data_IF_468020368239
#
_entry.id   IF_468020368239
#
_cell.length_a   1.000
_cell.length_b   1.000
_cell.length_c   1.000
_cell.angle_alpha   90.00
_cell.angle_beta   90.00
_cell.angle_gamma   90.00
#
_symmetry.space_group_name_H-M   'P 1'
#
loop_
_entity.id
_entity.type
_entity.pdbx_description
1 polymer ?
#
# COMPACT_ATOMS: atom_id res chain seq x y z
N UNK A 1 -13.24 39.41 2.94
CA UNK A 1 -14.58 39.04 3.40
C UNK A 1 -14.90 37.78 2.18
N UNK A 2 -14.84 36.56 3.02
CA UNK A 2 -14.87 35.57 1.93
C UNK A 2 -15.75 35.09 2.66
N UNK A 3 -17.03 34.73 2.00
CA UNK A 3 -18.43 34.17 2.23
C UNK A 3 -18.20 32.54 2.35
N UNK A 4 -17.53 32.05 3.81
CA UNK A 4 -17.60 30.29 3.40
C UNK A 4 -18.71 29.72 3.28
N UNK A 5 -18.50 29.15 1.73
CA UNK A 5 -19.66 28.26 1.28
C UNK A 5 -19.86 27.04 2.03
N UNK A 6 -21.08 26.96 2.61
CA UNK A 6 -21.29 25.95 3.60
C UNK A 6 -22.02 24.58 2.86
N UNK A 7 -20.33 23.54 2.62
CA UNK A 7 -20.79 22.89 1.37
C UNK A 7 -21.91 21.80 2.33
N UNK A 8 -21.62 21.39 3.47
CA UNK A 8 -22.83 20.35 3.80
C UNK A 8 -24.11 21.22 3.72
N UNK A 9 -24.10 22.20 3.90
CA UNK A 9 -26.03 22.78 3.18
C UNK A 9 -25.82 22.29 1.53
N UNK A 10 -25.51 22.51 1.21
CA UNK A 10 -25.16 22.63 -0.57
C UNK A 10 -25.60 20.98 -0.67
N UNK A 11 -25.14 20.02 -0.12
CA UNK A 11 -25.04 18.65 -0.45
C UNK A 11 -26.62 17.79 0.19
N UNK A 12 -27.17 18.92 1.72
CA UNK A 12 -28.16 18.77 2.10
C UNK A 12 -29.35 19.33 1.27
N UNK A 13 -29.37 20.32 0.73
CA UNK A 13 -30.35 21.17 -0.39
C UNK A 13 -30.62 20.44 -1.75
N UNK A 14 -29.54 19.59 -2.36
CA UNK A 14 -29.61 18.54 -3.05
C UNK A 14 -30.24 17.58 -3.08
N UNK A 15 -30.00 16.95 -1.52
CA UNK A 15 -30.59 15.40 -1.16
C UNK A 15 -31.88 15.57 -0.81
N UNK A 16 -32.44 17.22 0.12
CA UNK A 16 -33.48 17.26 0.08
C UNK A 16 -34.42 17.28 -1.09
N UNK A 17 -34.03 18.20 -2.27
CA UNK A 17 -34.39 18.15 -3.18
C UNK A 17 -34.99 17.16 -4.08
N UNK A 18 -34.26 15.83 -4.16
CA UNK A 18 -34.16 14.70 -4.89
C UNK A 18 -35.43 13.79 -3.73
N UNK A 19 -35.53 14.11 -2.19
CA UNK A 19 -36.13 13.12 -1.59
C UNK A 19 -37.84 13.79 -1.53
N UNK A 20 -37.88 14.72 -1.80
CA UNK A 20 -38.91 15.92 -2.14
C UNK A 20 -39.63 15.25 -3.38
N UNK A 21 -38.41 15.03 -4.74
CA UNK A 21 -39.39 14.64 -5.81
C UNK A 21 -39.51 12.93 -5.66
N UNK A 22 -39.65 11.86 -4.33
CA UNK A 22 -40.23 11.09 -4.25
C UNK A 22 -41.38 10.62 -3.45
N UNK A 23 -41.57 11.92 -2.65
CA UNK A 23 -43.55 11.50 -2.16
C UNK A 23 -44.47 11.18 -3.37
N UNK A 24 -44.58 10.40 -3.72
CA UNK A 24 -46.32 10.41 -4.00
C UNK A 24 -47.47 11.02 -3.49
N UNK A 25 -47.62 12.29 -3.50
CA UNK A 25 -48.86 12.84 -2.93
C UNK A 25 -49.85 12.97 -3.98
N UNK A 26 -48.89 13.08 -5.64
CA UNK A 26 -50.30 14.03 -6.16
C UNK A 26 -51.11 13.20 -6.73
N UNK A 27 -51.31 11.55 -6.92
CA UNK A 27 -51.87 10.76 -7.20
C UNK A 27 -53.41 10.39 -6.02
N UNK A 28 -53.01 10.67 -5.05
CA UNK A 28 -53.90 10.24 -4.07
C UNK A 28 -54.53 11.37 -3.74
N UNK A 29 -54.05 12.52 -3.68
CA UNK A 29 -55.02 13.83 -3.47
C UNK A 29 -55.85 14.23 -5.56
N UNK A 30 -56.07 13.40 -6.25
CA UNK A 30 -56.50 13.47 -7.59
C UNK A 30 -57.73 12.58 -7.30
N UNK A 31 -57.44 11.29 -6.77
CA UNK A 31 -58.78 10.64 -6.39
C UNK A 31 -59.63 11.06 -5.34
N UNK A 32 -58.64 11.13 -4.11
CA UNK A 32 -59.61 12.34 -3.42
C UNK A 32 -60.35 13.35 -3.70
N UNK A 33 -60.25 14.30 -4.82
CA UNK A 33 -60.51 15.20 -4.97
C UNK A 33 -61.84 14.98 -6.20
N UNK A 34 -61.69 13.72 -6.97
CA UNK A 34 -62.75 13.61 -8.16
C UNK A 34 -63.85 12.64 -6.61
N UNK A 35 -63.24 11.75 -5.96
CA UNK A 35 -64.19 11.60 -4.69
C UNK A 35 -65.34 12.51 -4.35
N UNK A 36 -64.05 13.97 -3.79
CA UNK A 36 -65.27 14.67 -3.06
C UNK A 36 -66.30 15.57 -4.19
N UNK A 37 -65.71 15.85 -5.15
CA UNK A 37 -66.99 16.41 -6.49
C UNK A 37 -67.65 15.18 -6.82
N UNK A 38 -67.49 13.80 -6.38
CA UNK A 38 -68.95 13.50 -6.66
C UNK A 38 -70.14 13.51 -5.59
N UNK A 39 -69.62 13.48 -4.47
CA UNK A 39 -70.26 13.48 -3.41
C UNK A 39 -70.42 14.77 -3.25
N UNK A 40 -70.08 16.03 -3.83
CA UNK A 40 -70.85 17.06 -3.97
C UNK A 40 -72.01 17.45 -4.85
N UNK A 41 -71.72 16.59 -5.85
CA UNK A 41 -72.98 16.27 -7.04
C UNK A 41 -73.75 15.29 -6.33
N UNK A 42 -73.70 14.87 -5.86
CA UNK A 42 -75.12 13.87 -5.16
C UNK A 42 -75.60 14.87 -3.93
N UNK A 43 -75.36 15.85 -3.74
CA UNK A 43 -75.54 16.31 -2.28
C UNK A 43 -76.21 17.88 -3.31
N UNK A 44 -76.40 17.98 -4.53
CA UNK A 44 -76.88 18.88 -4.85
C UNK A 44 -76.13 20.04 -4.97
N UNK A 45 -74.59 19.95 -4.11
CA UNK A 45 -74.10 21.33 -4.07
C UNK A 45 -73.31 21.99 -5.27
N UNK A 46 -73.15 21.52 -6.05
CA UNK A 46 -72.82 21.42 -7.41
C UNK A 46 -73.74 21.01 -8.76
N UNK A 47 -73.95 21.27 -9.49
CA UNK A 47 -74.24 20.75 -10.80
C UNK A 47 -73.80 19.83 -11.77
N UNK A 48 -73.73 19.39 -12.37
CA UNK A 48 -73.19 17.88 -13.45
C UNK A 48 -72.21 18.41 -14.59
N UNK A 49 -72.55 19.75 -14.73
CA UNK A 49 -72.06 20.71 -15.67
C UNK A 49 -70.72 21.45 -15.02
N UNK A 50 -70.89 22.22 -13.59
CA UNK A 50 -69.95 22.67 -13.02
C UNK A 50 -68.78 21.29 -12.71
N UNK A 51 -69.48 19.94 -12.01
CA UNK A 51 -68.14 18.79 -11.95
C UNK A 51 -67.54 18.48 -12.72
N UNK A 52 -68.00 18.11 -14.43
CA UNK A 52 -67.18 18.26 -15.79
C UNK A 52 -66.19 19.72 -15.63
N UNK A 53 -66.31 20.59 -15.45
CA UNK A 53 -65.58 21.56 -15.45
C UNK A 53 -64.50 21.48 -14.43
N UNK A 54 -64.90 20.92 -13.10
CA UNK A 54 -64.06 21.12 -12.20
C UNK A 54 -63.03 19.26 -12.43
N UNK A 55 -63.71 18.67 -12.94
CA UNK A 55 -62.74 17.25 -13.24
C UNK A 55 -61.87 17.97 -14.43
N UNK A 56 -62.08 18.01 -16.00
CA UNK A 56 -61.50 18.94 -16.18
C UNK A 56 -60.30 19.86 -15.97
N UNK A 57 -60.65 20.35 -15.46
CA UNK A 57 -59.70 21.41 -14.61
C UNK A 57 -58.57 20.50 -14.21
N UNK A 58 -59.05 19.48 -12.83
CA UNK A 58 -57.95 18.60 -12.30
C UNK A 58 -57.27 17.53 -13.00
N UNK A 59 -57.71 17.08 -13.83
CA UNK A 59 -56.71 16.58 -14.91
C UNK A 59 -55.97 17.23 -15.70
N UNK A 60 -56.13 18.66 -16.54
CA UNK A 60 -55.01 19.44 -16.86
C UNK A 60 -54.18 19.61 -15.78
N UNK A 61 -54.18 20.36 -14.52
CA UNK A 61 -53.43 20.43 -13.27
C UNK A 61 -52.44 19.24 -13.18
N UNK A 62 -53.03 17.90 -13.42
CA UNK A 62 -52.59 16.91 -13.11
C UNK A 62 -51.61 16.32 -13.84
N UNK A 63 -51.68 16.23 -15.59
CA UNK A 63 -50.78 16.73 -16.44
C UNK A 63 -50.04 17.03 -16.58
N UNK A 64 -50.22 18.67 -16.23
CA UNK A 64 -49.17 19.81 -15.88
C UNK A 64 -47.81 19.58 -15.23
N UNK A 65 -48.30 19.12 -14.06
CA UNK A 65 -47.66 18.52 -12.92
C UNK A 65 -46.78 17.55 -13.07
N UNK A 66 -47.64 16.32 -14.32
CA UNK A 66 -46.39 15.12 -14.50
C UNK A 66 -45.27 16.14 -15.21
N UNK A 67 -45.71 16.35 -16.49
CA UNK A 67 -44.91 16.98 -17.41
C UNK A 67 -43.93 17.75 -16.64
N UNK A 68 -43.91 18.77 -16.02
CA UNK A 68 -43.13 19.48 -15.31
C UNK A 68 -42.31 18.43 -14.33
N UNK A 69 -42.46 17.36 -13.68
CA UNK A 69 -42.09 16.50 -13.09
C UNK A 69 -40.55 15.47 -14.52
N UNK A 70 -41.52 15.13 -15.48
CA UNK A 70 -40.87 14.37 -16.60
C UNK A 70 -39.89 15.08 -16.97
N UNK A 71 -40.09 16.77 -17.22
CA UNK A 71 -38.92 17.66 -17.42
C UNK A 71 -38.05 18.02 -16.48
N UNK A 72 -38.20 18.12 -14.78
CA UNK A 72 -37.26 18.03 -14.28
C UNK A 72 -36.01 16.84 -14.15
N UNK A 73 -37.30 15.67 -14.11
CA UNK A 73 -36.51 14.17 -14.07
C UNK A 73 -35.11 14.30 -15.18
N UNK A 74 -35.72 15.00 -16.65
CA UNK A 74 -35.04 14.98 -17.77
C UNK A 74 -33.70 15.20 -17.70
N UNK A 75 -33.98 16.94 -16.49
CA UNK A 75 -33.34 18.10 -16.21
C UNK A 75 -31.99 17.36 -15.46
N UNK A 76 -32.38 16.71 -14.44
CA UNK A 76 -31.85 15.89 -13.67
C UNK A 76 -30.83 14.94 -14.03
N UNK A 77 -31.55 14.06 -14.87
CA UNK A 77 -30.59 12.78 -15.49
C UNK A 77 -29.29 13.64 -16.39
N UNK A 78 -29.67 15.13 -17.60
CA UNK A 78 -28.73 15.33 -17.80
C UNK A 78 -27.37 16.22 -17.20
N UNK A 79 -28.36 16.52 -16.09
CA UNK A 79 -26.96 17.10 -15.27
C UNK A 79 -25.88 15.70 -14.72
N UNK A 80 -27.02 15.40 -14.26
CA UNK A 80 -26.33 13.87 -13.59
C UNK A 80 -25.44 13.35 -14.50
N UNK A 81 -25.24 13.26 -15.04
CA UNK A 81 -24.75 12.32 -16.63
C UNK A 81 -23.38 13.24 -17.22
N UNK A 82 -23.53 14.43 -16.89
CA UNK A 82 -21.80 15.10 -16.75
C UNK A 82 -21.36 15.31 -15.39
N UNK A 83 -22.05 14.80 -13.99
CA UNK A 83 -21.45 15.42 -13.03
C UNK A 83 -20.13 14.66 -12.87
N UNK A 84 -19.17 14.41 -11.82
CA UNK A 84 -18.29 13.43 -12.03
C UNK A 84 -18.86 12.38 -11.15
N UNK A 85 -18.51 10.99 -11.24
CA UNK A 85 -18.68 9.98 -10.12
C UNK A 85 -17.56 9.98 -8.68
N UNK A 86 -18.20 10.05 -7.72
CA UNK A 86 -17.70 10.47 -6.66
C UNK A 86 -17.74 9.22 -5.75
N UNK A 87 -16.79 8.55 -5.38
CA UNK A 87 -16.98 7.43 -4.71
C UNK A 87 -16.00 7.58 -3.18
N UNK A 88 -17.18 7.20 -2.02
CA UNK A 88 -16.72 7.43 -0.31
C UNK A 88 -16.46 6.22 0.12
N UNK A 89 -16.98 5.14 -0.74
CA UNK A 89 -17.22 4.15 0.31
C UNK A 89 -15.44 3.09 0.42
N UNK A 90 -14.84 3.58 1.79
CA UNK A 90 -13.25 2.74 1.73
C UNK A 90 -12.19 3.46 1.30
N UNK A 91 -12.56 4.33 0.78
CA UNK A 91 -11.71 5.56 -0.38
C UNK A 91 -12.19 6.48 -0.89
N UNK A 92 -11.87 8.02 -0.56
CA UNK A 92 -11.89 9.18 -1.69
C UNK A 92 -11.91 8.62 -2.95
N UNK A 93 -12.20 8.76 -4.18
CA UNK A 93 -12.20 8.59 -5.42
C UNK A 93 -12.81 9.45 -6.46
N UNK A 94 -12.67 10.36 -7.51
CA UNK A 94 -13.11 10.95 -8.07
C UNK A 94 -12.78 11.01 -10.19
N UNK A 95 -13.81 10.42 -10.51
CA UNK A 95 -13.66 9.86 -11.63
C UNK A 95 -14.65 10.78 -12.82
N UNK A 96 -14.63 10.53 -14.46
CA UNK A 96 -15.36 10.86 -15.50
C UNK A 96 -16.34 9.74 -15.63
N UNK A 97 -17.70 10.61 -15.82
CA UNK A 97 -19.04 8.89 -16.45
C UNK A 97 -18.42 8.23 -17.09
N UNK A 98 -17.47 8.40 -17.77
CA UNK A 98 -17.25 7.47 -19.33
C UNK A 98 -15.85 6.74 -18.87
N UNK A 99 -15.12 7.41 -17.40
CA UNK A 99 -14.17 6.80 -16.78
C UNK A 99 -12.68 6.55 -17.51
N UNK A 100 -12.77 7.67 -18.60
CA UNK A 100 -11.37 8.02 -19.16
C UNK A 100 -10.71 9.24 -17.75
N UNK A 101 -10.96 9.76 -17.27
CA UNK A 101 -10.00 10.14 -16.30
C UNK A 101 -10.37 9.83 -15.17
N UNK A 102 -9.50 9.84 -13.91
CA UNK A 102 -9.79 9.06 -12.56
C UNK A 102 -8.45 10.20 -11.77
N UNK A 103 -8.89 10.13 -10.27
CA UNK A 103 -8.16 11.01 -9.22
C UNK A 103 -8.50 10.36 -8.11
N UNK A 104 -7.47 10.13 -6.94
CA UNK A 104 -7.85 9.84 -5.90
C UNK A 104 -6.41 9.89 -4.82
N UNK A 105 -7.32 11.03 -3.77
CA UNK A 105 -5.90 11.29 -2.81
C UNK A 105 -5.69 9.66 -2.22
N UNK A 106 -4.45 9.37 -2.18
CA UNK A 106 -4.10 8.41 -0.87
C UNK A 106 -3.29 9.05 0.28
N UNK A 107 -3.28 8.43 1.39
CA UNK A 107 -2.42 8.91 2.72
C UNK A 107 -2.00 7.81 3.70
N UNK A 108 -1.21 7.77 4.73
CA UNK A 108 -0.83 7.02 5.47
C UNK A 108 -0.19 7.64 6.56
N UNK A 109 -0.36 7.05 7.91
CA UNK A 109 0.14 7.84 9.24
C UNK A 109 0.34 6.39 10.06
N UNK A 110 1.69 6.15 10.52
CA UNK A 110 1.81 5.20 11.11
C UNK A 110 2.83 5.82 12.54
N UNK A 111 2.63 5.97 13.75
CA UNK A 111 2.82 6.01 14.51
C UNK A 111 3.59 4.85 15.78
N UNK A 112 4.59 5.05 16.23
CA UNK A 112 5.69 3.79 16.34
C UNK A 112 6.02 4.03 17.97
N UNK A 113 6.05 2.95 18.99
CA UNK A 113 6.19 3.37 20.09
C UNK A 113 6.91 1.73 20.80
N UNK A 114 7.98 1.88 20.83
CA UNK A 114 9.17 0.97 21.28
C UNK A 114 10.60 0.66 22.66
N UNK A 115 10.21 0.07 23.13
CA UNK A 115 10.72 -0.07 24.02
C UNK A 115 11.64 -1.62 24.53
N UNK A 116 12.68 -1.59 24.20
CA UNK A 116 14.24 -2.42 24.29
C UNK A 116 14.67 -2.88 25.48
N UNK A 117 14.88 -3.65 25.85
CA UNK A 117 15.57 -4.42 26.58
C UNK A 117 17.16 -4.85 26.05
N UNK A 118 18.13 -4.43 26.40
CA UNK A 118 19.60 -4.46 25.50
C UNK A 118 20.29 -5.43 26.12
N UNK A 119 19.62 -6.36 26.88
CA UNK A 119 20.92 -7.52 28.13
C UNK A 119 22.18 -6.99 28.55
N UNK A 120 22.41 -6.04 28.94
CA UNK A 120 23.63 -5.12 29.19
C UNK A 120 24.12 -4.49 28.03
N UNK A 121 23.61 -4.63 27.23
CA UNK A 121 24.56 -3.55 25.96
C UNK A 121 23.69 -2.43 25.21
N UNK A 122 24.26 -2.08 24.34
CA UNK A 122 23.45 -0.93 23.63
C UNK A 122 23.01 -0.42 22.21
N UNK A 123 22.90 -1.67 21.72
CA UNK A 123 22.64 -2.17 20.32
C UNK A 123 21.32 -1.05 19.78
N UNK A 124 20.45 -0.79 20.95
CA UNK A 124 19.48 -0.07 20.04
C UNK A 124 18.65 0.54 20.90
N UNK A 125 17.70 1.93 20.79
CA UNK A 125 17.10 3.11 21.97
C UNK A 125 15.75 2.54 21.77
N UNK A 126 15.07 2.83 23.10
CA UNK A 126 14.03 3.48 23.39
C UNK A 126 13.15 4.37 22.70
N UNK A 127 11.75 4.41 22.08
CA UNK A 127 11.61 5.69 21.54
C UNK A 127 9.88 5.68 21.16
N UNK A 128 9.74 6.89 20.54
CA UNK A 128 8.78 6.93 19.53
C UNK A 128 8.44 7.85 18.73
N UNK A 129 8.36 6.96 17.28
CA UNK A 129 8.14 8.16 16.07
C UNK A 129 7.03 8.14 15.33
N UNK A 130 6.98 8.94 14.30
CA UNK A 130 5.72 9.00 13.32
C UNK A 130 6.71 8.05 11.52
N UNK A 131 6.43 6.83 12.04
CA UNK A 131 7.44 6.20 11.08
C UNK A 131 6.67 6.11 9.54
N UNK A 132 5.62 6.54 9.36
CA UNK A 132 5.32 7.37 8.41
C UNK A 132 4.30 7.95 8.11
N UNK A 133 4.29 9.14 7.38
CA UNK A 133 3.51 10.62 7.34
C UNK A 133 3.44 10.97 5.98
N UNK A 134 2.69 9.97 4.83
CA UNK A 134 2.72 10.24 3.48
C UNK A 134 1.52 10.42 3.20
N UNK A 135 1.52 11.16 1.91
CA UNK A 135 0.14 11.93 1.20
C UNK A 135 0.75 12.27 0.01
N UNK A 136 -0.18 11.94 -1.23
CA UNK A 136 -0.37 11.89 -2.28
C UNK A 136 -1.21 11.94 -2.69
N UNK A 137 -1.39 11.68 -4.30
CA UNK A 137 -2.42 11.20 -5.27
C UNK A 137 -2.06 10.18 -6.53
N UNK A 138 -3.09 9.48 -7.02
CA UNK A 138 -2.72 8.53 -7.88
C UNK A 138 -4.12 8.54 -8.80
N UNK A 139 -4.01 8.89 -10.22
CA UNK A 139 -5.11 8.70 -10.75
C UNK A 139 -4.78 8.03 -12.58
N UNK A 140 -5.95 8.18 -13.68
CA UNK A 140 -5.69 7.66 -14.61
C UNK A 140 -6.06 8.53 -15.55
N UNK A 141 -5.52 9.20 -16.36
CA UNK A 141 -5.76 9.90 -17.99
C UNK A 141 -5.38 8.81 -18.96
N UNK A 142 -6.68 7.91 -19.63
CA UNK A 142 -6.38 6.71 -20.19
C UNK A 142 -5.93 6.98 -21.57
N UNK A 143 -4.77 6.39 -22.41
CA UNK A 143 -4.60 5.31 -21.49
C UNK A 143 -3.38 4.74 -20.27
N UNK A 144 -3.13 6.38 -20.14
CA UNK A 144 -1.96 6.80 -18.72
C UNK A 144 -2.39 6.82 -17.29
N UNK A 145 -1.55 6.15 -16.73
CA UNK A 145 -1.55 6.47 -14.91
C UNK A 145 -0.45 6.80 -14.58
N UNK A 146 -0.49 7.37 -13.07
CA UNK A 146 0.18 8.43 -12.49
C UNK A 146 0.19 8.15 -11.04
N UNK A 147 1.18 8.25 -10.43
CA UNK A 147 1.17 8.47 -8.67
C UNK A 147 2.13 9.30 -8.68
N UNK A 148 1.68 9.92 -7.56
CA UNK A 148 2.91 10.97 -7.06
C UNK A 148 3.05 10.86 -5.26
N UNK A 149 3.33 10.51 -4.39
CA UNK A 149 3.61 10.40 -3.36
C UNK A 149 4.88 10.93 -2.11
N UNK A 150 4.55 11.29 -1.23
CA UNK A 150 6.03 11.98 -0.85
C UNK A 150 5.76 11.49 1.29
N UNK A 151 6.82 10.99 1.71
CA UNK A 151 7.11 10.89 3.13
C UNK A 151 7.53 12.32 3.97
N UNK A 152 6.63 12.52 4.62
CA UNK A 152 6.55 13.58 5.53
C UNK A 152 7.31 13.24 7.14
N UNK A 153 7.71 11.80 7.28
CA UNK A 153 8.20 11.57 8.56
C UNK A 153 9.45 11.53 8.96
N UNK A 154 10.37 11.96 7.97
CA UNK A 154 11.71 12.04 8.16
C UNK A 154 11.89 13.24 9.03
N UNK A 155 13.10 13.86 9.80
CA UNK A 155 13.23 14.72 10.23
C UNK A 155 13.52 16.32 9.38
N UNK A 156 12.60 17.19 8.78
CA UNK A 156 13.14 18.11 8.17
C UNK A 156 12.75 18.50 6.42
N UNK A 157 12.87 17.25 6.22
CA UNK A 157 12.51 16.93 4.66
C UNK A 157 11.87 15.78 4.07
N UNK A 158 10.46 16.67 3.45
CA UNK A 158 10.08 15.31 2.68
C UNK A 158 10.83 14.16 1.83
N UNK A 159 10.65 13.39 2.08
CA UNK A 159 11.20 12.41 1.03
C UNK A 159 10.16 11.32 -0.22
N UNK A 160 10.83 11.40 -1.34
CA UNK A 160 10.12 11.24 -2.50
C UNK A 160 9.84 9.45 -2.78
N UNK A 161 8.33 9.29 -2.54
CA UNK A 161 8.56 8.14 -3.05
C UNK A 161 8.52 7.31 -4.47
N UNK A 162 6.90 7.54 -4.17
CA UNK A 162 6.22 7.02 -5.72
C UNK A 162 6.07 8.28 -6.92
N UNK A 163 7.15 8.08 -7.94
CA UNK A 163 6.57 9.25 -8.82
C UNK A 163 6.86 8.87 -10.15
N UNK A 164 5.39 9.11 -10.98
CA UNK A 164 5.38 8.02 -12.01
C UNK A 164 4.59 8.06 -13.10
N UNK A 165 4.67 7.95 -14.24
CA UNK A 165 3.77 7.69 -15.51
C UNK A 165 3.82 6.58 -15.90
N UNK A 166 2.86 5.71 -16.43
CA UNK A 166 3.07 4.15 -16.66
C UNK A 166 1.56 4.70 -17.78
N UNK A 167 2.09 4.09 -18.77
CA UNK A 167 1.07 3.74 -20.13
C UNK A 167 0.72 1.86 -19.84
N UNK A 168 -0.62 1.76 -20.07
CA UNK A 168 -1.62 0.90 -19.64
C UNK A 168 -1.94 0.03 -21.20
N UNK A 169 -1.65 -0.92 -21.15
CA UNK A 169 -2.69 -2.01 -22.02
C UNK A 169 -2.90 -3.02 -21.67
N UNK A 170 -3.81 -3.87 -22.49
CA UNK A 170 -5.16 -5.11 -22.07
C UNK A 170 -4.39 -6.04 -23.83
N UNK A 171 -4.27 -7.50 -23.72
CA UNK A 171 -4.33 -8.37 -24.61
C UNK A 171 -5.36 -9.63 -24.16
N UNK A 172 -5.54 -10.20 -25.01
CA UNK A 172 -6.47 -11.53 -24.87
C UNK A 172 -5.72 -12.62 -23.46
N UNK A 173 -4.42 -12.72 -23.26
CA UNK A 173 -3.26 -13.52 -22.47
C UNK A 173 -3.16 -12.40 -21.27
N UNK A 174 -3.43 -10.89 -20.96
CA UNK A 174 -3.21 -9.97 -19.82
C UNK A 174 -3.25 -8.56 -20.10
N UNK A 175 -2.82 -7.93 -19.11
CA UNK A 175 -2.53 -6.86 -19.08
C UNK A 175 -1.31 -6.82 -18.45
N UNK A 176 -1.01 -5.15 -19.17
CA UNK A 176 0.79 -5.19 -18.74
C UNK A 176 0.78 -3.54 -18.72
N UNK A 177 1.81 -2.68 -18.48
CA UNK A 177 2.31 -1.67 -18.46
C UNK A 177 3.58 -1.42 -18.80
N UNK A 178 3.96 -0.46 -19.09
CA UNK A 178 5.03 0.50 -19.63
C UNK A 178 5.03 1.51 -18.44
N UNK A 179 6.22 1.72 -17.48
CA UNK A 179 6.54 2.74 -16.52
C UNK A 179 7.84 3.55 -16.71
N UNK A 180 7.77 4.69 -16.40
CA UNK A 180 8.58 5.75 -16.34
C UNK A 180 9.04 6.21 -15.28
N UNK A 181 9.74 7.01 -14.57
CA UNK A 181 10.18 7.64 -13.18
C UNK A 181 10.49 6.55 -11.42
N UNK A 182 10.23 7.66 -10.73
CA UNK A 182 11.08 6.41 -9.52
C UNK A 182 9.49 5.68 -8.95
N UNK A 183 9.93 4.32 -8.80
CA UNK A 183 9.03 3.63 -8.65
C UNK A 183 9.92 2.19 -7.93
N UNK A 184 9.01 1.63 -7.60
CA UNK A 184 9.81 -0.10 -6.72
C UNK A 184 10.55 -0.89 -7.91
N UNK A 185 12.01 -1.23 -7.75
CA UNK A 185 12.90 -1.66 -8.48
C UNK A 185 12.09 -3.30 -8.16
N UNK A 186 11.99 -3.90 -9.13
CA UNK A 186 11.32 -5.51 -9.63
C UNK A 186 12.05 -6.22 -8.49
N UNK A 187 11.97 -6.69 -7.18
CA UNK A 187 13.24 -7.38 -6.59
C UNK A 187 12.00 -7.78 -5.21
N UNK A 188 12.23 -9.15 -4.54
CA UNK A 188 11.35 -10.04 -3.90
C UNK A 188 9.67 -9.65 -3.10
N UNK A 189 9.61 -10.16 -2.51
CA UNK A 189 8.44 -9.80 -2.00
C UNK A 189 8.28 -8.91 -0.66
N UNK A 190 9.15 -9.04 -0.27
CA UNK A 190 9.79 -7.35 1.31
C UNK A 190 9.41 -6.67 0.67
N UNK A 191 10.25 -6.19 -0.35
CA UNK A 191 10.54 -4.97 -0.95
C UNK A 191 9.70 -4.26 -1.44
N UNK A 192 8.89 -5.08 -2.26
CA UNK A 192 7.74 -4.43 -3.24
C UNK A 192 6.81 -4.10 -2.30
N UNK A 193 6.38 -5.14 -1.55
CA UNK A 193 5.09 -4.93 -0.42
C UNK A 193 4.66 -3.85 0.06
N UNK A 194 3.62 -3.59 -0.02
CA UNK A 194 3.01 -1.99 0.57
C UNK A 194 3.35 -2.40 1.92
N UNK A 195 3.98 -1.00 2.74
CA UNK A 195 3.83 -0.78 4.31
C UNK A 195 2.60 -1.03 5.25
N UNK A 196 1.51 -0.67 4.17
CA UNK A 196 0.48 -1.33 4.59
C UNK A 196 -0.13 -2.44 5.01
N UNK A 197 0.46 -3.47 4.29
CA UNK A 197 -0.03 -4.70 4.36
C UNK A 197 0.76 -5.72 4.97
N UNK A 198 2.02 -5.67 5.43
CA UNK A 198 2.85 -6.65 6.10
C UNK A 198 2.34 -7.13 7.29
N UNK A 199 3.01 -7.66 8.05
CA UNK A 199 2.14 -8.82 9.16
C UNK A 199 3.24 -7.81 10.21
N UNK A 200 4.08 -7.74 10.14
CA UNK A 200 4.82 -7.17 10.97
C UNK A 200 5.21 -5.66 11.02
N UNK A 201 5.70 -5.22 11.99
CA UNK A 201 5.76 -4.30 11.94
C UNK A 201 7.45 -3.54 11.45
N UNK A 202 8.62 -4.41 11.40
CA UNK A 202 9.23 -4.53 10.63
C UNK A 202 9.43 -5.54 9.13
N UNK A 203 10.07 -5.10 8.13
CA UNK A 203 10.56 -5.78 7.40
C UNK A 203 11.84 -7.12 7.79
N UNK A 204 11.56 -8.12 7.10
CA UNK A 204 12.23 -8.96 6.97
C UNK A 204 14.28 -8.25 6.99
N UNK A 205 14.87 -8.86 7.99
CA UNK A 205 16.27 -7.78 7.97
C UNK A 205 16.89 -7.59 6.61
N UNK A 206 17.09 -8.39 5.66
CA UNK A 206 17.67 -8.30 3.97
C UNK A 206 16.60 -7.33 3.59
N UNK A 207 15.76 -6.81 3.81
CA UNK A 207 14.68 -5.75 3.40
C UNK A 207 15.26 -4.43 3.47
N UNK A 208 16.09 -4.49 3.89
CA UNK A 208 17.44 -2.75 4.32
C UNK A 208 18.61 -3.25 3.88
N UNK A 209 18.90 -4.46 3.38
CA UNK A 209 19.90 -4.65 2.51
C UNK A 209 20.36 -3.85 1.45
N UNK A 210 21.39 -4.31 -0.09
CA UNK A 210 21.97 -3.90 -0.76
C UNK A 210 20.81 -3.56 -1.68
N UNK A 211 19.43 -4.26 -2.09
CA UNK A 211 18.32 -4.54 -2.67
C UNK A 211 18.07 -3.06 -3.11
N UNK A 212 17.78 -2.60 -3.86
CA UNK A 212 17.10 -1.33 -4.20
C UNK A 212 15.52 -1.11 -3.86
N UNK A 213 14.90 -0.36 -3.10
CA UNK A 213 13.53 0.05 -2.94
C UNK A 213 13.23 0.67 -3.84
N UNK A 214 13.35 1.81 -4.21
CA UNK A 214 12.77 3.16 -5.27
C UNK A 214 13.95 3.41 -6.09
N UNK A 215 13.90 3.21 -7.05
CA UNK A 215 14.92 4.18 -7.96
C UNK A 215 14.14 4.87 -9.33
N UNK A 216 15.18 5.56 -10.12
CA UNK A 216 14.25 6.12 -11.03
C UNK A 216 14.65 5.31 -12.07
N UNK A 217 13.78 5.27 -13.08
CA UNK A 217 13.74 4.29 -13.92
C UNK A 217 12.54 4.17 -15.44
N UNK A 218 12.90 2.66 -16.03
CA UNK A 218 11.90 2.39 -16.91
C UNK A 218 11.67 0.83 -17.28
N UNK A 219 10.55 0.47 -16.44
CA UNK A 219 10.26 -0.46 -16.12
C UNK A 219 8.66 -1.48 -17.05
N UNK A 220 8.74 -2.49 -17.47
CA UNK A 220 8.07 -3.13 -18.06
C UNK A 220 7.13 -4.28 -17.35
N UNK A 221 5.81 -4.78 -17.27
CA UNK A 221 5.25 -5.77 -16.80
C UNK A 221 3.94 -6.46 -17.24
N UNK A 222 4.16 -7.54 -17.24
CA UNK A 222 2.78 -8.35 -17.60
C UNK A 222 2.41 -9.23 -16.88
N UNK A 223 0.94 -9.11 -16.43
CA UNK A 223 0.09 -9.75 -15.56
C UNK A 223 -0.80 -10.74 -16.07
N UNK A 224 -0.48 -11.95 -16.52
CA UNK A 224 -1.21 -12.99 -16.74
C UNK A 224 -2.99 -12.94 -16.70
N UNK A 225 -3.53 -13.45 -17.19
CA UNK A 225 -5.33 -14.06 -17.27
C UNK A 225 -5.26 -15.13 -16.26
N UNK A 226 -4.30 -16.21 -17.24
CA UNK A 226 -4.51 -17.55 -16.44
C UNK A 226 -4.92 -18.13 -15.17
N UNK A 227 -4.89 -19.03 -15.16
CA UNK A 227 -5.42 -19.43 -13.63
C UNK A 227 -4.30 -19.30 -12.81
N UNK A 228 -2.53 -19.63 -12.98
CA UNK A 228 -1.42 -20.00 -12.54
C UNK A 228 -0.91 -18.25 -12.43
N UNK A 229 -2.07 -17.76 -12.20
CA UNK A 229 -1.73 -15.84 -12.28
C UNK A 229 -0.21 -15.71 -12.24
N UNK A 230 0.56 -16.20 -13.41
CA UNK A 230 1.90 -15.83 -13.90
C UNK A 230 2.24 -13.91 -14.02
N UNK A 231 2.99 -13.70 -13.57
CA UNK A 231 3.54 -12.15 -14.05
C UNK A 231 5.35 -12.20 -13.81
N UNK A 232 5.64 -11.65 -15.12
CA UNK A 232 6.72 -10.69 -15.12
C UNK A 232 7.31 -9.98 -15.15
N UNK A 233 8.16 -9.27 -14.85
CA UNK A 233 8.40 -7.49 -14.78
C UNK A 233 9.77 -7.94 -14.48
N UNK A 234 10.45 -6.82 -15.31
CA UNK A 234 11.71 -6.22 -15.64
C UNK A 234 11.45 -4.32 -16.08
N UNK A 235 13.17 -3.92 -15.67
CA UNK A 235 13.44 -2.43 -15.65
C UNK A 235 14.99 -2.42 -15.76
N UNK A 236 15.51 -0.89 -16.19
CA UNK A 236 16.59 -0.53 -15.88
C UNK A 236 16.53 0.66 -15.15
N UNK A 237 17.08 1.21 -14.14
CA UNK A 237 17.12 1.69 -13.06
C UNK A 237 18.59 3.13 -12.54
N UNK A 238 18.36 3.87 -12.27
CA UNK A 238 19.45 4.86 -12.15
C UNK A 238 19.13 5.31 -10.54
N UNK A 239 19.76 5.70 -9.58
CA UNK A 239 19.41 6.12 -8.42
C UNK A 239 18.31 7.04 -8.46
N UNK A 240 17.38 6.98 -6.95
CA UNK A 240 16.35 7.71 -6.66
C UNK A 240 16.47 9.15 -6.97
N UNK A 241 15.36 9.76 -6.41
CA UNK A 241 15.21 10.65 -6.50
C UNK A 241 15.87 11.45 -4.92
N UNK A 242 16.87 12.15 -4.89
CA UNK A 242 17.36 12.28 -3.41
C UNK A 242 16.47 13.52 -2.56
N UNK A 243 16.18 13.88 -1.57
CA UNK A 243 15.81 14.63 -0.97
C UNK A 243 16.68 16.22 -0.88
N UNK A 244 15.88 17.29 -1.37
CA UNK A 244 15.80 18.40 -1.88
C UNK A 244 16.78 19.04 -1.94
N UNK A 245 18.01 18.74 -1.07
CA UNK A 245 19.32 19.08 -0.95
C UNK A 245 20.11 19.13 -1.94
N UNK A 246 19.63 18.86 -2.95
CA UNK A 246 20.68 18.84 -4.64
C UNK A 246 19.39 19.57 -5.54
N UNK A 247 20.02 21.20 -5.60
CA UNK A 247 19.39 22.12 -6.25
C UNK A 247 18.77 21.72 -8.04
N UNK A 248 19.61 20.49 -7.94
CA UNK A 248 19.54 20.22 -9.67
C UNK A 248 19.07 19.00 -9.56
N UNK A 249 18.43 18.31 -8.35
CA UNK A 249 17.59 16.91 -8.60
C UNK A 249 18.03 16.03 -9.31
N UNK A 250 19.53 16.10 -9.78
CA UNK A 250 20.12 15.31 -10.32
C UNK A 250 21.18 13.99 -9.95
N UNK A 251 20.92 12.94 -9.51
CA UNK A 251 21.77 11.63 -9.04
C UNK A 251 23.02 12.12 -10.64
N UNK A 252 24.39 12.58 -10.88
CA UNK A 252 24.89 12.87 -11.25
C UNK A 252 25.76 11.39 -11.15
N UNK A 253 25.59 10.06 -11.76
CA UNK A 253 26.19 8.84 -11.24
C UNK A 253 25.78 7.83 -12.66
N UNK A 254 27.49 7.46 -12.50
CA UNK A 254 27.09 5.72 -13.44
C UNK A 254 26.72 4.76 -13.38
N UNK A 255 25.86 4.78 -11.84
CA UNK A 255 25.59 3.89 -11.19
C UNK A 255 23.86 3.49 -12.22
N UNK A 256 24.45 1.75 -12.33
CA UNK A 256 22.77 1.53 -12.98
C UNK A 256 22.39 0.18 -12.48
N UNK A 257 21.52 0.01 -12.45
CA UNK A 257 20.06 -1.07 -11.74
C UNK A 257 19.71 -2.15 -12.88
N UNK A 258 19.83 -3.39 -13.26
CA UNK A 258 19.06 -3.90 -14.19
C UNK A 258 18.46 -5.08 -13.30
N UNK A 259 16.98 -5.25 -13.18
CA UNK A 259 16.49 -5.93 -12.57
C UNK A 259 15.20 -6.73 -12.99
N UNK A 260 14.99 -7.86 -13.00
CA UNK A 260 13.86 -8.64 -13.23
C UNK A 260 13.16 -9.41 -11.98
N UNK A 261 12.07 -9.65 -12.01
CA UNK A 261 11.25 -10.39 -11.26
C UNK A 261 9.40 -11.38 -12.23
N UNK A 262 10.13 -12.59 -11.94
CA UNK A 262 8.66 -13.24 -12.02
C UNK A 262 8.37 -14.46 -11.29
N UNK A 263 7.09 -14.59 -11.91
CA UNK A 263 6.09 -15.45 -10.15
C UNK A 263 4.78 -15.85 -10.81
N UNK A 264 4.28 -16.87 -9.93
CA UNK A 264 2.87 -17.86 -10.28
C UNK A 264 2.75 -18.50 -9.48
N UNK A 265 1.34 -18.81 -9.54
CA UNK A 265 0.42 -19.87 -8.68
C UNK A 265 0.55 -21.02 -9.33
N UNK A 266 1.91 -22.15 -8.98
CA UNK A 266 1.26 -23.59 -9.24
C UNK A 266 0.37 -23.84 -8.95
N UNK A 267 -0.39 -23.80 -7.30
CA UNK A 267 -1.35 -23.91 -7.73
C UNK A 267 -2.35 -22.85 -6.94
N UNK A 268 -3.03 -22.92 -7.38
CA UNK A 268 -4.78 -22.17 -6.96
C UNK A 268 -6.05 -22.79 -7.33
N UNK A 269 -6.66 -22.88 -6.23
CA UNK A 269 -7.98 -23.61 -6.42
C UNK A 269 -8.74 -22.19 -6.01
N UNK A 270 -8.57 -21.33 -5.39
CA UNK A 270 -9.02 -19.99 -5.16
C UNK A 270 -8.12 -18.79 -5.00
N UNK A 271 -8.97 -17.28 -4.72
CA UNK A 271 -8.08 -16.68 -3.67
C UNK A 271 -7.80 -16.71 -2.35
N UNK A 272 -8.45 -17.86 -1.74
CA UNK A 272 -7.51 -17.91 -0.37
C UNK A 272 -7.05 -19.20 -0.12
N UNK A 273 -7.08 -20.04 -1.25
CA UNK A 273 -6.63 -21.26 -1.39
C UNK A 273 -5.40 -21.49 -2.33
N UNK A 274 -4.26 -20.97 -2.49
CA UNK A 274 -3.26 -21.17 -3.27
C UNK A 274 -1.73 -21.12 -2.98
N UNK A 275 -0.98 -21.35 -3.23
CA UNK A 275 0.67 -21.20 -3.31
C UNK A 275 1.27 -21.02 -4.73
N UNK A 276 1.92 -19.46 -4.52
CA UNK A 276 2.66 -18.87 -5.00
C UNK A 276 4.46 -19.41 -4.96
N UNK A 277 4.97 -18.97 -6.27
CA UNK A 277 6.35 -19.41 -5.70
C UNK A 277 7.06 -17.84 -6.96
N UNK A 278 8.42 -17.21 -6.68
CA UNK A 278 8.70 -16.24 -7.45
C UNK A 278 10.67 -16.05 -7.53
N UNK A 279 10.83 -15.80 -8.36
CA UNK A 279 12.37 -15.31 -8.54
C UNK A 279 12.65 -13.98 -9.02
N UNK A 280 13.37 -13.40 -8.40
CA UNK A 280 13.96 -11.76 -8.73
C UNK A 280 15.78 -12.22 -9.06
N UNK A 281 16.30 -11.31 -10.15
CA UNK A 281 17.74 -10.90 -9.99
C UNK A 281 17.47 -9.86 -10.36
N UNK A 282 18.71 -8.78 -9.78
CA UNK A 282 19.61 -7.50 -9.16
C UNK A 282 20.87 -7.60 -9.69
N UNK A 283 21.29 -6.77 -10.82
CA UNK A 283 22.62 -6.55 -11.12
C UNK A 283 22.71 -4.82 -11.10
N UNK A 284 23.88 -4.57 -10.18
CA UNK A 284 24.18 -3.39 -10.32
C UNK A 284 25.78 -2.82 -10.50
N UNK A 285 25.65 -1.98 -11.18
CA UNK A 285 27.16 -1.42 -11.83
C UNK A 285 27.46 -0.03 -10.97
N UNK A 286 27.88 -0.19 -10.32
CA UNK A 286 28.89 1.51 -8.99
C UNK A 286 29.41 2.22 -9.94
N UNK A 287 30.77 1.60 -10.65
CA UNK A 287 31.69 2.28 -11.53
C UNK A 287 32.12 3.95 -10.85
N UNK A 288 32.93 3.17 -9.04
CA UNK A 288 33.52 4.66 -8.38
C UNK A 288 32.09 5.50 -8.16
N UNK A 289 30.82 4.87 -7.73
CA UNK A 289 30.09 5.66 -7.09
C UNK A 289 29.89 4.74 -5.55
N UNK A 290 29.46 5.51 -4.34
CA UNK A 290 29.69 4.54 -3.29
C UNK A 290 28.73 3.46 -3.29
N UNK A 291 29.01 2.04 -2.66
CA UNK A 291 27.69 0.86 -2.85
C UNK A 291 26.57 1.64 -1.73
N UNK A 292 25.23 0.96 -2.17
CA UNK A 292 24.49 1.01 -0.95
C UNK A 292 24.81 0.13 0.70
N UNK A 293 25.49 0.73 1.29
CA UNK A 293 25.68 0.11 2.43
C UNK A 293 24.60 -0.27 3.34
N UNK A 294 25.04 -1.80 3.97
CA UNK A 294 23.91 -2.22 4.64
C UNK A 294 23.78 -1.62 5.96
N UNK A 295 23.00 -1.17 6.78
CA UNK A 295 23.16 -0.58 7.99
C UNK A 295 21.58 -0.91 8.49
N UNK A 296 21.80 -2.02 9.07
CA UNK A 296 20.18 -2.68 10.37
C UNK A 296 20.53 -2.44 11.44
N UNK A 297 19.58 -1.84 12.09
CA UNK A 297 18.95 -2.52 13.55
C UNK A 297 18.41 -3.85 13.71
N UNK A 298 18.88 -4.42 14.42
CA UNK A 298 17.94 -5.90 14.75
C UNK A 298 16.50 -6.05 14.62
N UNK A 299 16.39 -5.27 16.03
CA UNK A 299 14.74 -5.58 16.32
C UNK A 299 14.21 -4.43 16.07
N UNK A 300 14.60 -2.77 16.42
CA UNK A 300 13.45 -1.83 15.98
C UNK A 300 14.20 -0.70 14.34
N UNK A 301 13.11 0.22 14.09
CA UNK A 301 13.59 1.02 13.60
C UNK A 301 14.51 2.54 14.30
N UNK A 302 14.15 2.39 15.45
CA UNK A 302 14.87 3.41 16.48
C UNK A 302 16.30 2.55 16.65
N UNK A 303 17.20 3.17 16.46
CA UNK A 303 18.60 2.79 16.79
C UNK A 303 19.82 3.40 16.10
N UNK A 304 21.12 2.87 16.50
CA UNK A 304 21.95 3.60 15.83
C UNK A 304 22.56 2.94 14.54
N UNK A 305 21.80 1.94 14.00
CA UNK A 305 21.94 0.94 12.97
C UNK A 305 23.42 0.13 12.97
N UNK A 306 24.38 0.36 14.47
CA UNK A 306 25.55 -0.12 14.16
C UNK A 306 25.39 -1.30 14.52
N UNK A 307 24.72 -2.56 14.12
CA UNK A 307 24.18 -4.27 14.90
C UNK A 307 24.72 -5.13 13.72
N UNK A 308 24.34 -4.70 12.37
CA UNK A 308 24.74 -5.48 11.10
C UNK A 308 24.49 -4.62 10.36
N UNK A 309 26.06 -4.01 9.90
CA UNK A 309 26.78 -3.44 8.88
C UNK A 309 27.53 -4.31 7.34
N UNK A 310 27.37 -3.62 6.61
CA UNK A 310 28.65 -4.01 5.71
C UNK A 310 28.68 -2.61 4.81
N UNK A 311 29.96 -2.28 4.99
CA UNK A 311 30.37 -1.08 4.27
C UNK A 311 31.03 -1.14 2.84
N UNK A 312 30.95 -0.99 2.02
CA UNK A 312 31.91 -1.44 0.63
C UNK A 312 32.73 -0.08 0.35
N UNK A 313 32.18 1.22 0.51
CA UNK A 313 32.79 2.63 0.49
C UNK A 313 32.52 2.96 -1.18
N UNK A 314 33.55 2.93 -1.51
CA UNK A 314 33.57 3.15 -3.30
C UNK A 314 34.06 2.40 -4.32
N UNK A 315 34.41 1.21 -3.61
CA UNK A 315 35.57 0.46 -4.02
C UNK A 315 34.69 -0.89 -4.58
N UNK A 316 33.76 -0.87 -4.34
CA UNK A 316 32.66 -1.99 -4.97
C UNK A 316 32.55 -1.94 -6.26
N UNK A 317 32.59 -2.59 -7.76
CA UNK A 317 32.41 -2.35 -9.09
C UNK A 317 31.14 -2.45 -9.53
N UNK A 318 30.85 -3.87 -8.64
CA UNK A 318 29.12 -4.27 -9.34
C UNK A 318 29.07 -5.51 -8.22
N UNK A 319 27.40 -5.80 -8.47
CA UNK A 319 26.63 -6.60 -7.77
C UNK A 319 25.79 -7.38 -7.89
N UNK A 320 25.29 -8.48 -7.60
CA UNK A 320 24.35 -9.82 -8.18
C UNK A 320 23.86 -9.97 -6.69
N UNK A 321 22.46 -9.35 -6.88
CA UNK A 321 21.24 -10.21 -5.83
C UNK A 321 20.31 -11.24 -6.62
N UNK A 322 20.12 -12.04 -5.97
CA UNK A 322 19.46 -13.24 -6.22
C UNK A 322 17.74 -13.03 -4.75
N UNK A 323 16.84 -13.78 -5.60
CA UNK A 323 15.67 -13.57 -4.37
C UNK A 323 14.92 -14.93 -4.80
N UNK A 324 14.39 -16.01 -4.02
CA UNK A 324 13.35 -16.91 -4.18
C UNK A 324 12.72 -16.42 -2.66
N UNK A 325 11.18 -16.70 -3.45
CA UNK A 325 10.28 -16.66 -2.59
C UNK A 325 8.95 -17.21 -2.61
N UNK A 326 7.96 -17.70 -1.60
CA UNK A 326 7.31 -18.37 -1.63
C UNK A 326 6.12 -18.30 -1.00
N UNK A 327 4.82 -18.12 -1.42
CA UNK A 327 3.88 -17.30 -0.17
C UNK A 327 2.23 -18.04 -0.57
N UNK A 328 2.05 -18.45 0.50
CA UNK A 328 1.02 -19.60 0.59
C UNK A 328 -0.41 -18.63 1.25
N UNK A 329 -1.48 -19.17 0.52
CA UNK A 329 -3.15 -18.47 1.94
C UNK A 329 -3.55 -20.22 1.79
N UNK A 330 -4.18 -20.87 2.86
CA UNK A 330 -4.87 -21.52 3.08
C UNK A 330 -5.81 -21.42 4.02
N UNK A 331 -7.12 -20.84 3.26
CA UNK A 331 -8.20 -19.99 4.25
C UNK A 331 -7.41 -18.97 5.30
N UNK A 332 -7.77 -19.04 6.72
CA UNK A 332 -7.14 -18.08 7.53
C UNK A 332 -5.61 -18.44 7.92
N UNK A 333 -4.88 -19.15 7.05
CA UNK A 333 -3.29 -19.59 7.72
C UNK A 333 -3.02 -18.63 6.34
N UNK A 334 -1.77 -18.43 6.48
CA UNK A 334 -0.81 -17.52 5.73
C UNK A 334 1.00 -17.68 5.64
N UNK A 335 1.44 -17.69 4.98
CA UNK A 335 2.68 -18.30 5.32
C UNK A 335 3.97 -17.19 3.88
N UNK A 336 5.27 -17.18 4.26
CA UNK A 336 5.76 -16.23 3.12
C UNK A 336 7.34 -17.41 3.86
N UNK A 337 7.98 -17.74 2.62
CA UNK A 337 9.28 -18.04 2.84
C UNK A 337 9.76 -17.26 1.73
N UNK A 338 11.34 -16.02 1.89
CA UNK A 338 12.13 -15.65 1.49
C UNK A 338 13.35 -15.85 1.41
N UNK A 339 14.16 -15.99 0.39
CA UNK A 339 15.56 -15.96 0.80
C UNK A 339 16.38 -15.09 -0.24
N UNK A 340 17.68 -14.68 -0.18
CA UNK A 340 18.17 -13.67 -0.76
C UNK A 340 19.60 -13.87 -0.34
N UNK A 341 20.71 -13.54 -1.67
CA UNK A 341 21.82 -13.48 -2.18
C UNK A 341 22.69 -12.77 -2.59
N UNK A 342 23.70 -11.49 -2.35
CA UNK A 342 24.14 -10.76 -2.93
C UNK A 342 25.79 -11.44 -2.64
N UNK A 343 26.32 -10.92 -4.29
CA UNK A 343 27.24 -11.20 -4.75
C UNK A 343 27.97 -9.64 -4.94
N UNK A 344 28.90 -9.77 -4.11
CA UNK A 344 29.84 -8.02 -4.45
C UNK A 344 31.33 -7.94 -4.81
N UNK A 345 31.15 -7.74 -6.23
CA UNK A 345 32.80 -7.30 -6.49
C UNK A 345 33.35 -6.40 -6.09
N UNK A 346 34.81 -6.38 -5.29
CA UNK A 346 35.24 -5.74 -4.53
C UNK A 346 36.96 -5.61 -5.04
N UNK A 347 37.29 -4.89 -6.32
CA UNK A 347 38.50 -4.94 -6.75
C UNK A 347 39.85 -5.19 -5.45
N UNK A 348 39.71 -4.02 -4.31
CA UNK A 348 40.24 -3.80 -3.18
C UNK A 348 40.69 -4.97 -2.35
N UNK A 349 39.42 -5.20 -1.53
CA UNK A 349 39.03 -5.74 -0.76
C UNK A 349 38.60 -7.05 -0.76
N UNK A 350 38.15 -7.63 -2.05
CA UNK A 350 38.53 -8.51 -2.37
C UNK A 350 36.43 -9.09 -2.46
N UNK A 351 36.13 -9.94 -3.54
CA UNK A 351 34.58 -10.34 -3.29
C UNK A 351 33.91 -10.76 -2.24
N UNK A 352 32.75 -10.55 -2.04
CA UNK A 352 32.04 -11.01 -0.63
C UNK A 352 30.75 -11.41 -1.22
N UNK A 353 30.18 -12.92 -0.59
CA UNK A 353 29.04 -13.55 -0.40
C UNK A 353 28.49 -13.16 0.68
N UNK A 354 27.15 -12.08 0.52
CA UNK A 354 26.26 -12.39 2.12
C UNK A 354 24.54 -13.09 1.71
N UNK A 355 24.18 -13.77 2.43
CA UNK A 355 23.34 -14.03 2.49
C UNK A 355 22.46 -13.82 3.80
N UNK A 356 21.22 -13.65 3.36
CA UNK A 356 19.80 -13.92 4.62
C UNK A 356 18.35 -14.62 4.08
N UNK A 357 17.73 -14.68 5.16
CA UNK A 357 16.29 -15.51 4.83
C UNK A 357 15.34 -15.53 6.23
N UNK A 358 13.98 -15.35 5.17
CA UNK A 358 12.70 -14.81 6.49
C UNK A 358 11.44 -16.01 5.95
N UNK A 359 11.08 -16.66 7.18
CA UNK A 359 10.02 -17.63 7.07
C UNK A 359 8.48 -16.67 8.08
N UNK A 360 7.80 -16.18 7.10
CA UNK A 360 6.98 -15.65 8.63
C UNK A 360 5.76 -16.59 8.32
N UNK A 361 4.82 -17.09 9.61
CA UNK A 361 3.51 -17.58 9.61
C UNK A 361 2.33 -16.64 9.93
N UNK A 362 1.34 -16.82 9.94
CA UNK A 362 -0.35 -16.71 10.24
C UNK A 362 -1.34 -16.79 9.86
N UNK A 363 -2.09 -16.60 10.81
CA UNK A 363 -3.50 -16.97 11.11
C UNK A 363 -4.00 -16.40 11.57
N UNK A 364 -5.54 -15.86 11.43
CA UNK A 364 -6.60 -15.08 11.73
C UNK A 364 -7.77 -15.87 12.49
N UNK A 365 -7.46 -15.46 13.49
CA UNK A 365 -8.73 -15.80 14.66
C UNK A 365 -10.20 -15.55 14.24
N UNK A 366 -10.39 -14.83 13.40
CA UNK A 366 -11.98 -14.18 12.92
C UNK A 366 -12.40 -14.48 11.65
N UNK A 367 -11.03 -15.62 11.40
CA UNK A 367 -11.27 -16.33 9.69
C UNK A 367 -11.71 -15.63 8.35
N UNK A 368 -10.60 -14.29 8.25
CA UNK A 368 -10.06 -13.71 7.30
C UNK A 368 -9.05 -14.63 6.79
N UNK A 369 -8.81 -13.78 5.38
CA UNK A 369 -7.48 -14.82 4.62
C UNK A 369 -7.17 -13.30 4.36
N UNK A 370 -5.67 -13.79 4.19
CA UNK A 370 -4.53 -12.79 3.49
C UNK A 370 -5.06 -12.73 2.14
N UNK A 371 -4.74 -11.24 1.10
CA UNK A 371 -5.46 -11.48 0.02
C UNK A 371 -3.94 -11.02 -1.06
N UNK A 372 -3.72 -12.08 -1.63
CA UNK A 372 -2.73 -12.54 -2.71
C UNK A 372 -2.95 -11.36 -3.95
N UNK A 373 -2.32 -10.92 -4.49
CA UNK A 373 -2.11 -10.15 -5.98
C UNK A 373 -1.03 -9.99 -6.57
N UNK A 374 -0.52 -10.80 -7.12
CA UNK A 374 0.76 -11.54 -8.21
C UNK A 374 1.66 -10.84 -7.20
N UNK A 375 2.71 -11.91 -6.35
CA UNK A 375 3.63 -11.56 -5.67
C UNK A 375 3.50 -10.75 -4.00
N UNK A 376 2.63 -10.06 -4.44
CA UNK A 376 2.00 -9.18 -3.38
C UNK A 376 0.94 -9.17 -2.43
N UNK A 377 1.23 -8.92 -1.07
CA UNK A 377 -0.35 -8.90 -0.21
C UNK A 377 -0.72 -7.24 -0.63
N UNK A 378 -1.92 -7.69 -0.14
CA UNK A 378 -3.14 -6.68 -0.72
C UNK A 378 -4.04 -6.23 1.57
N UNK A 379 -5.12 -5.27 1.12
CA UNK A 379 -5.40 -4.75 2.36
C UNK A 379 -6.60 -5.70 2.77
N UNK A 380 -6.17 -5.93 4.07
CA UNK A 380 -7.57 -6.98 4.96
C UNK A 380 -8.82 -6.21 5.05
N UNK A 381 -10.33 -6.81 4.85
CA UNK A 381 -11.99 -6.57 4.66
C UNK A 381 -11.89 -7.15 6.00
N UNK A 382 -11.86 -6.81 7.33
CA UNK A 382 -12.58 -7.79 8.25
C UNK A 382 -13.95 -8.04 7.94
N UNK A 383 -14.27 -9.11 8.05
CA UNK A 383 -15.73 -9.79 7.96
C UNK A 383 -16.80 -9.09 8.61
N UNK A 384 -16.65 -8.59 10.03
CA UNK A 384 -17.53 -7.73 11.14
C UNK A 384 -16.85 -6.57 12.00
N UNK A 385 -16.27 -5.23 10.93
CA UNK A 385 -15.95 -4.26 11.04
C UNK A 385 -16.47 -4.08 12.26
N UNK A 386 -15.55 -3.10 13.63
CA UNK A 386 -15.84 -2.19 14.33
C UNK A 386 -16.93 -1.49 14.11
N UNK A 387 -17.62 -0.72 15.04
CA UNK A 387 -18.91 0.09 14.43
C UNK A 387 -19.98 -0.64 13.60
N UNK A 388 -20.17 -1.38 12.94
CA UNK A 388 -20.69 -2.76 12.72
C UNK A 388 -21.10 -3.76 13.16
N UNK A 389 -21.16 -3.66 14.33
CA UNK A 389 -21.55 -4.92 15.50
C UNK A 389 -20.62 -5.90 14.99
N UNK A 390 -19.64 -5.71 14.98
CA UNK A 390 -18.31 -6.84 14.97
C UNK A 390 -17.19 -6.11 15.97
N UNK A 391 -15.89 -6.73 16.19
CA UNK A 391 -14.79 -6.12 16.82
C UNK A 391 -13.67 -6.30 16.10
N UNK A 392 -13.71 -6.32 14.95
CA UNK A 392 -12.72 -6.19 13.36
C UNK A 392 -12.15 -7.43 13.50
N UNK A 393 -11.11 -7.40 12.44
CA UNK A 393 -10.43 -8.23 11.92
C UNK A 393 -9.22 -8.89 13.17
N UNK A 394 -8.74 -9.96 13.67
CA UNK A 394 -7.87 -10.49 14.51
C UNK A 394 -6.58 -11.51 13.97
N UNK A 395 -5.23 -11.38 13.81
CA UNK A 395 -4.61 -11.97 13.86
C UNK A 395 -3.27 -12.31 14.25
N UNK A 396 -2.70 -13.60 14.73
CA UNK A 396 -1.66 -13.55 15.28
C UNK A 396 -0.61 -14.15 14.03
N UNK A 397 0.72 -13.50 14.19
CA UNK A 397 2.20 -13.65 13.12
C UNK A 397 3.28 -13.98 13.88
N UNK A 398 4.30 -15.10 13.63
CA UNK A 398 5.13 -15.63 13.62
C UNK A 398 6.67 -14.89 12.12
N UNK A 399 7.55 -14.45 12.64
CA UNK A 399 8.57 -14.46 12.20
C UNK A 399 10.13 -15.28 12.65
N UNK A 400 10.91 -16.03 11.79
CA UNK A 400 11.81 -16.42 11.99
C UNK A 400 12.90 -15.95 11.11
N UNK A 401 14.41 -15.37 11.43
CA UNK A 401 14.82 -14.63 10.13
C UNK A 401 16.26 -14.69 10.69
N UNK A 402 17.17 -14.62 9.03
CA UNK A 402 18.63 -14.78 9.91
C UNK A 402 18.92 -14.18 9.01
N UNK A 403 20.38 -13.15 9.24
CA UNK A 403 20.77 -12.46 7.83
C UNK A 403 22.75 -12.88 8.63
N UNK A 404 23.19 -13.04 7.38
CA UNK A 404 24.93 -13.43 7.35
C UNK A 404 25.69 -12.80 6.43
N UNK A 405 26.59 -11.51 7.31
CA UNK A 405 27.46 -11.02 6.59
C UNK A 405 28.62 -10.75 7.16
N UNK A 406 29.00 -12.36 7.41
CA UNK A 406 30.27 -12.65 8.06
C UNK A 406 31.65 -12.56 6.95
N UNK A 407 31.12 -12.96 5.80
CA UNK A 407 31.99 -12.95 4.76
C UNK A 407 32.98 -11.63 4.60
N UNK A 408 32.38 -10.67 5.30
CA UNK A 408 33.15 -9.09 5.18
C UNK A 408 34.26 -8.87 6.56
N UNK A 409 34.21 -9.88 7.28
CA UNK A 409 34.94 -10.32 8.87
C UNK A 409 36.38 -10.42 8.08
N UNK A 410 36.56 -11.12 6.92
CA UNK A 410 37.38 -11.95 6.66
C UNK A 410 38.17 -11.17 5.51
N UNK A 411 37.20 -9.54 5.21
CA UNK A 411 37.86 -9.16 4.24
C UNK A 411 39.05 -7.72 4.46
N UNK A 412 40.37 -8.51 4.97
CA UNK A 412 41.23 -7.48 5.39
C UNK A 412 42.13 -7.01 4.85
N UNK A 413 41.82 -5.57 4.79
CA UNK A 413 42.73 -4.20 4.83
C UNK A 413 43.32 -3.39 3.22
N UNK A 414 41.83 -3.42 2.52
CA UNK A 414 41.61 -2.38 1.56
C UNK A 414 40.73 -1.67 1.91
N UNK A 415 39.31 -2.20 2.61
CA UNK A 415 38.19 -1.63 2.26
C UNK A 415 38.44 -0.54 3.73
N UNK A 416 37.45 0.36 3.47
CA UNK A 416 37.08 1.20 4.59
C UNK A 416 36.34 0.57 5.76
N UNK A 417 36.70 -0.26 6.19
CA UNK A 417 35.74 -1.12 6.81
C UNK A 417 35.97 -0.43 8.35
N UNK A 418 35.32 0.14 8.57
CA UNK A 418 35.00 0.51 9.94
C UNK A 418 34.98 -1.30 10.87
N UNK A 419 35.09 -0.63 12.41
CA UNK A 419 35.41 -1.70 13.20
C UNK A 419 34.23 -2.71 13.43
N UNK A 420 32.91 -2.56 12.40
CA UNK A 420 31.60 -3.16 13.05
C UNK A 420 31.43 -3.53 11.84
N UNK A 421 31.79 -3.33 10.79
CA UNK A 421 31.67 -4.52 9.79
C UNK A 421 31.31 -6.18 9.98
N UNK A 422 29.99 -6.60 9.26
CA UNK A 422 29.74 -8.10 8.70
C UNK A 422 29.21 -8.62 10.32
N UNK A 423 29.25 -9.80 10.45
CA UNK A 423 28.70 -10.18 11.59
C UNK A 423 27.62 -11.20 11.15
N UNK A 424 26.83 -11.94 12.04
CA UNK A 424 25.10 -12.97 11.68
C UNK A 424 24.29 -12.75 12.41
N UNK A 425 22.86 -12.77 12.26
CA UNK A 425 22.30 -12.48 13.72
C UNK A 425 21.01 -13.35 13.72
N UNK A 426 20.25 -14.41 13.98
CA UNK A 426 19.28 -15.29 14.31
C UNK A 426 18.20 -13.87 15.18
N UNK A 427 16.69 -13.92 14.02
CA UNK A 427 15.90 -12.97 15.11
C UNK A 427 14.38 -13.96 14.99
N UNK A 428 13.70 -13.63 16.01
CA UNK A 428 12.57 -14.51 16.25
C UNK A 428 11.47 -13.03 16.69
N UNK A 429 10.42 -12.78 15.95
CA UNK A 429 9.44 -11.95 15.96
C UNK A 429 8.07 -12.74 16.46
N UNK A 430 7.19 -12.39 17.25
CA UNK A 430 5.82 -12.91 17.57
C UNK A 430 4.91 -11.41 17.59
N UNK A 431 3.70 -11.60 17.01
CA UNK A 431 2.82 -10.64 16.47
C UNK A 431 1.73 -10.60 16.43
N UNK A 432 0.66 -9.79 17.48
CA UNK A 432 -0.75 -9.36 17.10
C UNK A 432 -1.25 -7.92 16.11
N UNK A 433 -2.29 -8.73 14.89
CA UNK A 433 -2.71 -7.24 14.70
C UNK A 433 -4.42 -7.47 15.11
N UNK A 434 -4.39 -6.12 15.23
CA UNK A 434 -6.11 -5.72 14.68
C UNK A 434 -6.58 -4.71 14.10
N UNK A 435 -7.30 -5.38 13.07
CA UNK A 435 -7.71 -4.67 11.77
C UNK A 435 -9.44 -3.98 12.65
N UNK A 436 -9.35 -3.05 13.31
CA UNK A 436 -10.94 -2.76 13.42
C UNK A 436 -11.96 -2.25 12.26
N UNK A 437 -11.27 -1.64 11.25
CA UNK A 437 -11.53 -1.44 10.19
C UNK A 437 -10.81 -1.92 8.58
N UNK A 438 -10.83 -2.03 7.57
CA UNK A 438 -10.46 -1.88 6.28
C UNK A 438 -9.25 -0.69 6.10
N UNK A 439 -9.31 0.14 6.68
CA UNK A 439 -8.55 0.79 6.77
C UNK A 439 -7.78 1.80 7.88
N UNK A 440 -7.97 0.80 9.40
CA UNK A 440 -7.00 1.35 10.44
C UNK A 440 -6.42 -0.27 10.64
N UNK A 441 -5.12 -0.12 11.35
CA UNK A 441 -4.63 -1.40 12.46
C UNK A 441 -3.98 -1.15 13.19
N UNK A 442 -3.94 -1.89 14.45
CA UNK A 442 -3.21 -1.48 15.69
C UNK A 442 -2.32 -2.75 15.73
N UNK A 443 -0.71 -2.61 15.46
CA UNK A 443 0.05 -3.56 15.84
C UNK A 443 0.84 -3.92 17.29
N UNK A 444 1.27 -5.05 17.78
CA UNK A 444 2.00 -5.25 19.00
C UNK A 444 2.76 -6.60 18.54
N UNK A 445 4.41 -6.50 18.39
CA UNK A 445 5.13 -7.21 17.93
C UNK A 445 6.25 -7.18 19.42
N UNK A 446 6.72 -8.18 19.71
CA UNK A 446 7.87 -8.58 20.31
C UNK A 446 8.99 -9.68 19.67
N UNK A 447 9.98 -8.91 19.45
CA UNK A 447 11.28 -9.56 18.92
C UNK A 447 12.50 -9.62 19.64
N UNK A 448 12.78 -10.93 19.41
CA UNK A 448 14.23 -11.41 20.55
C UNK A 448 15.36 -11.45 19.23
N UNK A 449 16.52 -11.31 19.28
CA UNK A 449 17.91 -11.56 18.81
C UNK A 449 17.80 -13.12 19.47
N UNK A 450 17.85 -13.84 19.19
CA UNK A 450 18.39 -15.68 19.32
C UNK A 450 19.78 -15.69 19.55
N UNK A 451 20.52 -15.39 18.48
CA UNK A 451 22.03 -15.65 18.10
C UNK A 451 22.82 -13.96 17.86
N UNK A 452 23.63 -13.67 18.22
CA UNK A 452 24.08 -12.56 17.26
C UNK A 452 25.70 -12.87 17.40
N UNK A 453 26.34 -12.91 16.62
CA UNK A 453 27.89 -13.38 16.12
C UNK A 453 28.06 -11.38 15.55
N UNK A 454 29.24 -11.04 16.32
CA UNK A 454 30.01 -9.58 15.16
C UNK A 454 31.16 -9.71 15.87
N UNK A 455 32.30 -9.61 14.93
CA UNK A 455 33.75 -9.46 15.46
C UNK A 455 34.41 -8.20 15.16
N UNK A 456 34.31 -7.26 16.38
CA UNK A 456 34.87 -5.70 16.11
C UNK A 456 36.19 -5.74 15.55
N UNK A 457 37.09 -4.93 15.42
CA UNK A 457 38.40 -4.86 14.92
C UNK A 457 39.10 -4.99 16.27
N UNK A 458 38.71 -4.49 17.26
CA UNK A 458 39.54 -4.98 18.71
C UNK A 458 39.05 -6.04 19.49
N UNK A 459 38.58 -7.73 18.61
CA UNK A 459 38.54 -8.79 19.10
C UNK A 459 37.71 -9.14 20.25
N UNK A 460 36.96 -7.76 20.77
CA UNK A 460 35.87 -8.23 21.27
C UNK A 460 34.57 -8.44 20.79
N UNK A 461 34.18 -9.65 21.03
CA UNK A 461 32.89 -10.83 20.44
C UNK A 461 32.12 -9.86 21.64
N UNK A 462 30.97 -9.50 20.79
CA UNK A 462 29.90 -9.33 21.31
C UNK A 462 28.34 -10.65 21.29
N UNK A 463 29.39 -11.28 21.28
CA UNK A 463 28.68 -12.72 21.09
C UNK A 463 27.42 -13.40 22.26
N UNK A 464 27.46 -12.19 23.37
CA UNK A 464 26.50 -12.80 24.14
C UNK A 464 25.58 -11.73 24.44
N UNK A 465 25.28 -11.04 23.76
CA UNK A 465 23.92 -9.73 23.54
C UNK A 465 22.49 -10.68 22.99
N UNK A 466 21.54 -10.63 24.25
CA UNK A 466 20.60 -11.12 23.05
C UNK A 466 19.40 -10.07 23.35
N UNK A 467 19.58 -9.04 22.72
CA UNK A 467 18.44 -8.05 22.96
C UNK A 467 16.92 -8.34 22.78
N UNK A 468 15.85 -7.80 23.13
CA UNK A 468 14.57 -8.14 22.82
C UNK A 468 13.82 -6.71 23.01
N UNK A 469 12.79 -6.80 22.26
CA UNK A 469 11.84 -5.44 22.18
C UNK A 469 10.56 -5.83 21.83
N UNK A 470 9.85 -5.08 23.05
CA UNK A 470 8.42 -4.85 22.20
C UNK A 470 7.53 -3.59 21.63
N UNK A 471 7.10 -3.70 20.65
CA UNK A 471 6.67 -2.28 19.66
C UNK A 471 5.01 -2.66 19.95
N UNK A 472 5.18 -1.33 19.03
CA UNK A 472 3.25 -1.05 19.07
C UNK A 472 3.30 0.07 18.10
N UNK A 473 2.17 -0.01 17.30
CA UNK A 473 2.34 0.55 16.02
C UNK A 473 0.73 0.71 15.63
N UNK A 474 -0.18 2.18 15.61
CA UNK A 474 -1.47 2.46 15.80
C UNK A 474 -0.89 2.95 13.92
N UNK A 475 -1.90 2.79 12.55
CA UNK A 475 -1.96 3.13 11.66
C UNK A 475 -3.23 3.65 11.06
N UNK A 476 -3.27 4.60 10.42
CA UNK A 476 -4.22 4.51 9.17
C UNK A 476 -4.02 4.55 7.80
N UNK A 477 -5.07 4.60 7.18
CA UNK A 477 -4.26 4.92 5.12
C UNK A 477 -6.00 5.07 4.73
N UNK A 478 -6.10 5.52 3.56
CA UNK A 478 -6.93 5.81 2.34
C UNK A 478 -6.34 6.07 1.41
#
# INVERSE_FOLDING_TARGET
>A
MLKQLNFKNLLASIMLGVFAAISTPAMATNEAMLDLLEILVKKGSITEGEYELLVNASKADGENVEHNINEMKAKVAKTTKKMPKITTKGKFKVASQDGTWEWQPIGRIFWDSMYVDNDGGTLEDNGEELRRARLGFQGKVKPMSYKLELDFANSGTPSWKDVWLAYNGKTDAGKWWLKIGQHHVPFGHATISSSKYMTMMRRPLFADGPQLSRNVGIAGRFQSKAKNRWFAHAGVFVPGLSTASDETGQAATDRRTTAFRVGGTPYYKDKNHLLHVGFSYQHEEHKGDAFSNIDNTLLTHIGNGDSLEANFGTNADDSDAFDIEAITVMGPFHGIFEYVTWDVSDPIGGDVDLSAWAIDAGYFFTGESMKYKYGAWSGIKPKKPLGKGGLGAWQITARYENMDLSDMDNTGGGNTSTADDGGEADVFTIGLNWYPTSNTRIMADYSKVLDFSHVDLAGTANDAVEPAAFQMRAQVYW
#
